data_IF_821108783303
#
_entry.id   IF_821108783303
#
_cell.length_a   1.000
_cell.length_b   1.000
_cell.length_c   1.000
_cell.angle_alpha   90.00
_cell.angle_beta   90.00
_cell.angle_gamma   90.00
#
_symmetry.space_group_name_H-M   'P 1'
#
loop_
_entity.id
_entity.type
_entity.pdbx_description
1 polymer ?
#
# COMPACT_ATOMS: atom_id res chain seq x y z
N UNK A 1 1.85 7.28 -13.56
CA UNK A 1 3.26 7.91 -12.98
C UNK A 1 4.35 7.11 -12.69
N UNK A 2 5.14 8.16 -13.69
CA UNK A 2 6.20 7.07 -13.97
C UNK A 2 7.53 7.31 -12.84
N UNK A 3 6.97 6.23 -11.98
CA UNK A 3 8.56 6.64 -10.96
C UNK A 3 9.83 6.16 -11.30
N UNK A 4 10.67 6.59 -10.88
CA UNK A 4 12.05 6.47 -10.75
C UNK A 4 12.07 5.21 -9.97
N UNK A 5 13.60 4.06 -10.25
CA UNK A 5 13.51 3.16 -9.30
C UNK A 5 13.99 3.54 -8.16
N UNK A 6 14.42 4.64 -7.92
CA UNK A 6 14.40 5.40 -6.39
C UNK A 6 13.10 5.88 -5.81
N UNK A 7 12.43 6.29 -6.19
CA UNK A 7 11.54 6.21 -5.90
C UNK A 7 10.14 5.33 -5.78
N UNK A 8 10.12 4.20 -6.27
CA UNK A 8 9.55 2.99 -6.23
C UNK A 8 10.10 1.95 -5.06
N UNK A 9 11.56 2.12 -4.74
CA UNK A 9 11.68 1.80 -3.71
C UNK A 9 11.17 2.36 -2.26
N UNK A 10 11.31 3.58 -2.47
CA UNK A 10 10.82 4.42 -1.36
C UNK A 10 9.34 4.04 -1.19
N UNK A 11 8.71 4.69 -2.20
CA UNK A 11 7.00 4.48 -2.19
C UNK A 11 6.67 2.20 -1.56
N UNK A 12 7.62 1.84 -2.08
CA UNK A 12 6.95 0.39 -1.62
C UNK A 12 7.64 0.25 0.46
N UNK A 13 8.66 0.86 0.58
CA UNK A 13 8.99 1.25 1.71
C UNK A 13 8.42 1.54 2.60
N UNK A 14 7.43 2.33 2.47
CA UNK A 14 6.10 3.55 2.67
C UNK A 14 4.80 2.79 2.76
N UNK A 15 4.46 1.69 2.09
CA UNK A 15 3.41 1.28 1.82
C UNK A 15 3.69 0.15 2.64
N UNK A 16 5.05 -1.06 2.75
CA UNK A 16 5.13 -1.82 4.16
C UNK A 16 5.34 -1.02 5.35
N UNK A 17 5.88 0.41 5.59
CA UNK A 17 5.78 0.83 7.18
C UNK A 17 3.88 0.90 7.75
N UNK A 18 3.55 1.73 6.47
CA UNK A 18 1.74 1.66 6.50
C UNK A 18 1.39 0.01 7.00
N UNK A 19 1.61 -1.17 6.16
CA UNK A 19 1.07 -2.24 6.52
C UNK A 19 1.04 -2.67 7.78
N UNK A 20 2.55 -2.35 8.27
CA UNK A 20 2.87 -2.83 9.81
C UNK A 20 1.90 -2.37 10.80
N UNK A 21 1.77 -0.88 10.59
CA UNK A 21 1.09 0.10 11.29
C UNK A 21 -0.14 -0.14 11.53
N UNK A 22 -0.83 -0.57 10.19
CA UNK A 22 -1.88 -0.99 10.43
C UNK A 22 -2.40 -2.45 10.91
N UNK A 23 -1.75 -3.37 11.29
CA UNK A 23 -1.60 -4.66 11.80
C UNK A 23 -2.41 -5.71 11.27
N UNK A 24 -2.43 -5.15 9.84
CA UNK A 24 -2.98 -6.59 8.59
C UNK A 24 -2.06 -6.87 7.80
N UNK A 25 -2.34 -8.26 7.31
CA UNK A 25 -1.46 -8.77 6.59
C UNK A 25 -1.75 -8.45 4.95
N UNK A 26 -0.78 -8.73 3.78
CA UNK A 26 -1.37 -8.97 2.87
C UNK A 26 -2.48 -9.49 2.45
N UNK A 27 -2.54 -10.90 2.86
CA UNK A 27 -4.10 -11.66 2.40
C UNK A 27 -5.19 -11.26 3.37
N UNK A 28 -5.25 -10.30 4.82
CA UNK A 28 -6.28 -9.30 5.26
C UNK A 28 -7.04 -8.20 4.15
N UNK A 29 -5.85 -7.76 4.12
CA UNK A 29 -6.29 -6.49 2.83
C UNK A 29 -6.53 -7.07 1.51
N UNK A 30 -5.89 -8.23 0.70
CA UNK A 30 -6.41 -8.84 -0.45
C UNK A 30 -8.14 -9.57 -0.30
N UNK A 31 -8.52 -10.35 1.04
CA UNK A 31 -9.81 -10.44 1.30
C UNK A 31 -10.37 -9.49 1.68
N UNK A 32 -10.19 -8.27 2.21
CA UNK A 32 -11.11 -7.07 2.18
C UNK A 32 -11.19 -6.38 1.02
N UNK A 33 -10.36 -6.01 0.23
CA UNK A 33 -10.43 -5.33 -1.31
C UNK A 33 -11.33 -6.31 -2.33
N UNK A 34 -11.29 -7.76 -1.92
CA UNK A 34 -11.82 -8.53 -2.74
C UNK A 34 -10.53 -8.95 -4.40
N UNK A 35 -9.68 -8.68 -4.08
CA UNK A 35 -8.76 -8.59 -4.97
C UNK A 35 -7.73 -9.68 -4.60
N UNK A 36 -6.98 -10.35 -5.58
CA UNK A 36 -6.37 -11.14 -5.45
C UNK A 36 -5.02 -10.76 -4.85
N UNK A 37 -4.30 -12.19 -3.97
CA UNK A 37 -2.70 -11.69 -2.92
C UNK A 37 -1.32 -11.36 -3.49
N UNK A 38 -1.58 -11.81 -5.36
CA UNK A 38 -0.50 -11.22 -5.68
C UNK A 38 -0.42 -10.07 -5.97
N UNK A 39 -1.82 -9.70 -6.47
CA UNK A 39 -2.17 -8.25 -7.02
C UNK A 39 -1.74 -7.25 -5.74
N UNK A 40 -1.74 -7.56 -4.64
CA UNK A 40 -1.83 -6.85 -3.54
C UNK A 40 0.20 -7.42 -3.25
N UNK A 41 0.54 -8.01 -3.21
CA UNK A 41 1.95 -8.25 -3.62
C UNK A 41 2.70 -7.57 -4.46
N UNK A 42 2.12 -7.53 -5.10
CA UNK A 42 2.69 -6.68 -6.58
C UNK A 42 2.66 -5.05 -6.34
N UNK A 43 1.61 -4.60 -5.78
CA UNK A 43 1.33 -3.50 -5.91
C UNK A 43 1.96 -2.56 -4.16
N UNK A 44 2.56 -3.98 -3.52
CA UNK A 44 3.34 -3.43 -1.93
C UNK A 44 4.63 -2.84 -2.79
N UNK A 45 5.29 -3.99 -3.13
CA UNK A 45 6.49 -3.81 -4.11
C UNK A 45 6.80 -2.88 -4.91
N UNK A 46 5.83 -2.42 -5.91
CA UNK A 46 5.49 -1.93 -6.61
C UNK A 46 5.98 -2.57 -8.18
N UNK A 47 6.32 -4.18 -8.18
CA UNK A 47 6.70 -4.69 -9.23
C UNK A 47 5.73 -5.43 -10.28
N UNK A 48 5.99 -4.70 -11.10
CA UNK A 48 4.92 -5.17 -12.54
C UNK A 48 3.33 -4.86 -12.02
N UNK A 49 3.07 -3.64 -10.41
CA UNK A 49 2.10 -3.11 -10.16
C UNK A 49 1.04 -2.48 -11.22
N UNK A 50 -0.06 -2.68 -11.34
CA UNK A 50 -1.21 -1.72 -11.90
C UNK A 50 -1.42 -0.85 -10.86
N UNK A 51 -1.02 0.65 -11.38
CA UNK A 51 -1.20 2.12 -10.83
C UNK A 51 -2.97 2.20 -9.96
N UNK A 52 -3.94 1.57 -10.44
CA UNK A 52 -5.04 1.11 -9.57
C UNK A 52 -4.88 0.62 -8.26
N UNK A 53 -4.06 -0.72 -8.21
CA UNK A 53 -3.95 -1.28 -7.15
C UNK A 53 -3.20 -1.10 -6.07
N UNK A 54 -2.36 0.26 -6.48
CA UNK A 54 -1.19 0.93 -5.34
C UNK A 54 -2.35 1.97 -4.83
N UNK A 55 -2.83 2.46 -5.46
CA UNK A 55 -3.86 3.61 -4.71
C UNK A 55 -4.62 3.07 -4.28
N UNK A 56 -5.50 1.82 -4.57
CA UNK A 56 -6.65 1.18 -4.04
C UNK A 56 -5.59 0.50 -2.30
N UNK A 57 -4.72 -0.04 -2.06
CA UNK A 57 -4.27 -0.37 -1.31
C UNK A 57 -3.89 0.93 -0.26
N UNK A 58 -3.50 1.97 -1.22
CA UNK A 58 -2.85 2.96 -0.07
C UNK A 58 -4.18 3.63 0.51
N UNK A 59 -5.31 3.49 0.06
CA UNK A 59 -6.34 4.15 0.36
C UNK A 59 -7.11 3.76 1.46
N UNK A 60 -7.11 2.14 1.46
CA UNK A 60 -7.43 1.26 2.33
C UNK A 60 -6.74 1.35 3.21
N UNK A 61 -4.88 1.37 3.74
CA UNK A 61 -4.30 1.18 4.58
C UNK A 61 -4.60 2.34 5.46
N UNK A 62 -4.27 3.84 4.71
CA UNK A 62 -4.30 4.78 5.39
C UNK A 62 -6.32 5.20 6.13
N UNK A 63 -6.99 4.55 5.34
CA UNK A 63 -8.67 3.98 5.75
C UNK A 63 -8.75 3.35 7.34
N UNK A 64 -7.66 2.54 7.58
CA UNK A 64 -7.80 1.03 8.35
C UNK A 64 -6.59 1.59 9.40
N UNK A 65 -5.56 2.43 9.39
CA UNK A 65 -5.12 3.16 10.12
C UNK A 65 -5.75 4.32 10.84
N UNK A 66 -6.44 5.12 10.27
CA UNK A 66 -7.64 6.16 10.88
C UNK A 66 -8.49 5.68 11.67
N UNK A 67 -9.01 4.78 11.05
CA UNK A 67 -10.53 4.14 11.73
C UNK A 67 -9.50 3.34 13.13
N UNK A 68 -8.33 3.45 13.37
CA UNK A 68 -7.85 2.56 14.67
C UNK A 68 -7.40 3.75 15.45
N UNK A 69 -8.08 5.17 15.39
CA UNK A 69 -7.21 6.03 15.95
C UNK A 69 -5.48 6.45 15.27
N UNK A 70 -5.11 5.73 14.79
CA UNK A 70 -3.70 6.50 14.49
C UNK A 70 -3.71 7.21 13.39
N UNK A 71 -2.04 7.47 13.01
CA UNK A 71 -1.81 8.45 11.82
C UNK A 71 -0.86 7.71 10.81
N UNK A 72 -1.87 7.78 9.65
CA UNK A 72 -0.39 7.06 8.62
C UNK A 72 0.61 7.50 8.26
N UNK A 73 1.73 6.91 7.91
CA UNK A 73 3.03 7.08 7.36
C UNK A 73 2.74 7.94 5.92
N UNK A 74 3.23 9.06 5.76
CA UNK A 74 2.96 10.06 4.77
C UNK A 74 3.63 9.47 3.65
N UNK A 75 3.19 9.56 2.06
CA UNK A 75 4.19 8.92 1.07
C UNK A 75 4.53 10.04 0.61
N UNK A 76 5.98 9.92 0.05
CA UNK A 76 6.45 10.64 -0.78
C UNK A 76 5.91 11.18 -1.99
N UNK A 77 5.28 10.15 -2.42
CA UNK A 77 5.05 10.39 -4.01
C UNK A 77 3.88 9.53 -4.58
N UNK A 78 2.80 9.70 -3.53
CA UNK A 78 1.43 9.14 -3.57
C UNK A 78 0.72 10.00 -2.64
N UNK A 79 0.88 11.38 -3.42
CA UNK A 79 0.01 12.53 -3.27
C UNK A 79 -0.93 13.28 -3.88
#
# INVERSE_FOLDING_TARGET
MSLSKRERTATSNELHANLVLSGLSPTDVAGKLDIDEQRITAALALERARPEDVWLVRDYLDHAIKSAGLTPQQYSKLT
#
